data_IF_512304422196
#
_entry.id   IF_512304422196
#
_cell.length_a   1.000
_cell.length_b   1.000
_cell.length_c   1.000
_cell.angle_alpha   90.00
_cell.angle_beta   90.00
_cell.angle_gamma   90.00
#
_symmetry.space_group_name_H-M   'P 1'
#
loop_
_entity.id
_entity.type
_entity.pdbx_description
1 polymer ?
#
# COMPACT_ATOMS: atom_id res chain seq x y z
N UNK A 1 0.90 -8.96 -20.01
CA UNK A 1 2.56 -9.36 -20.08
C UNK A 1 2.88 -8.70 -18.78
N UNK A 2 3.01 -9.73 -17.94
CA UNK A 2 3.71 -8.63 -16.40
C UNK A 2 5.01 -8.42 -16.86
N UNK A 3 5.67 -7.42 -16.56
CA UNK A 3 6.77 -6.69 -16.59
C UNK A 3 7.11 -7.25 -15.26
N UNK A 4 8.51 -7.40 -15.59
CA UNK A 4 9.32 -7.92 -14.45
C UNK A 4 9.40 -7.07 -13.30
N UNK A 5 9.29 -7.21 -12.36
CA UNK A 5 9.50 -6.43 -11.08
C UNK A 5 10.60 -5.39 -11.15
N UNK A 6 10.47 -4.17 -10.52
CA UNK A 6 11.69 -3.35 -10.62
C UNK A 6 12.73 -3.77 -9.50
N UNK A 7 14.14 -3.52 -10.05
CA UNK A 7 15.45 -3.50 -8.99
C UNK A 7 14.87 -2.44 -8.18
N UNK A 8 15.15 -2.99 -6.91
CA UNK A 8 14.95 -1.93 -5.87
C UNK A 8 16.80 -1.41 -4.87
N UNK A 9 16.84 -0.83 -4.58
CA UNK A 9 18.29 -0.16 -4.08
C UNK A 9 17.57 0.44 -2.74
N UNK A 10 18.26 0.50 -1.68
CA UNK A 10 18.61 0.95 -0.74
C UNK A 10 19.94 1.77 -0.43
N UNK A 11 19.68 3.15 0.02
CA UNK A 11 21.07 3.64 0.33
C UNK A 11 21.66 3.64 2.15
N UNK A 12 22.04 2.49 2.33
CA UNK A 12 23.06 2.71 3.80
C UNK A 12 24.05 3.30 3.89
N UNK A 13 24.71 3.57 5.15
CA UNK A 13 26.26 4.33 5.18
C UNK A 13 27.19 3.34 4.12
N UNK A 14 27.05 2.11 4.00
CA UNK A 14 27.88 1.53 3.04
C UNK A 14 27.85 1.62 1.53
N UNK A 15 26.78 2.34 1.29
CA UNK A 15 26.90 2.26 0.11
C UNK A 15 25.21 1.95 -0.35
N UNK A 16 24.75 1.49 -1.32
CA UNK A 16 23.52 1.10 -2.50
C UNK A 16 23.54 -0.47 -2.23
N UNK A 17 22.39 -0.45 -1.67
CA UNK A 17 22.24 -2.07 -1.35
C UNK A 17 20.95 -2.83 -1.82
N UNK A 18 21.00 -4.01 -1.86
CA UNK A 18 19.17 -4.09 -2.87
C UNK A 18 18.49 -4.23 -1.86
N UNK A 19 17.23 -3.78 -1.97
CA UNK A 19 16.17 -3.69 -1.65
C UNK A 19 14.79 -4.66 -1.52
N UNK A 20 15.04 -5.37 -0.16
CA UNK A 20 13.91 -6.82 -0.61
C UNK A 20 14.92 -7.63 -1.56
N UNK A 21 14.32 -9.06 -0.98
CA UNK A 21 14.87 -10.48 -1.34
C UNK A 21 14.48 -10.44 -3.11
N UNK A 22 13.92 -10.21 -3.58
CA UNK A 22 13.60 -10.18 -5.09
C UNK A 22 14.77 -9.11 -5.99
N UNK A 23 15.33 -8.31 -5.05
CA UNK A 23 16.38 -7.65 -6.01
C UNK A 23 17.63 -7.97 -5.87
N UNK A 24 18.54 -9.22 -4.92
CA UNK A 24 19.75 -9.72 -4.70
C UNK A 24 19.52 -10.53 -6.17
N UNK A 25 19.25 -11.65 -6.21
CA UNK A 25 19.21 -11.90 -7.32
C UNK A 25 19.07 -11.05 -8.94
N UNK A 26 18.26 -10.34 -9.03
CA UNK A 26 18.50 -9.64 -10.25
C UNK A 26 19.68 -8.68 -10.52
N UNK A 27 20.38 -8.69 -9.33
CA UNK A 27 21.73 -7.45 -9.26
C UNK A 27 22.81 -9.05 -10.07
N UNK A 28 22.55 -9.60 -9.03
CA UNK A 28 23.61 -10.76 -9.30
C UNK A 28 23.77 -11.23 -11.15
N UNK A 29 22.41 -11.18 -11.35
CA UNK A 29 22.06 -11.51 -13.41
C UNK A 29 22.98 -10.38 -13.85
N UNK A 30 23.56 -9.29 -13.73
CA UNK A 30 23.74 -7.91 -14.16
C UNK A 30 25.03 -7.92 -14.64
N UNK A 31 25.40 -7.89 -16.33
CA UNK A 31 26.07 -7.60 -16.56
C UNK A 31 27.35 -6.83 -16.27
N UNK A 32 28.60 -7.21 -16.17
CA UNK A 32 29.63 -6.09 -15.61
C UNK A 32 30.36 -4.93 -16.33
N UNK A 33 29.66 -3.69 -15.50
CA UNK A 33 29.35 -2.61 -16.87
C UNK A 33 27.59 -1.93 -16.42
N UNK A 34 27.14 -2.63 -17.08
CA UNK A 34 25.63 -2.02 -16.90
C UNK A 34 24.93 -0.90 -16.17
N UNK A 35 24.95 -0.30 -16.60
CA UNK A 35 23.99 1.05 -16.33
C UNK A 35 22.83 0.96 -15.80
N UNK A 36 22.29 1.36 -14.51
CA UNK A 36 21.08 1.25 -13.99
C UNK A 36 20.26 2.57 -13.87
N UNK A 37 19.55 3.14 -14.25
CA UNK A 37 18.88 4.13 -13.98
C UNK A 37 17.89 3.59 -12.59
N UNK A 38 18.67 4.54 -11.80
CA UNK A 38 17.93 4.71 -10.06
C UNK A 38 16.97 6.17 -10.02
N UNK A 39 16.14 5.84 -9.60
CA UNK A 39 14.63 6.80 -9.58
C UNK A 39 14.53 6.96 -7.75
N UNK A 40 14.87 8.30 -7.11
CA UNK A 40 14.16 7.69 -5.88
C UNK A 40 12.61 7.92 -5.55
N UNK A 41 11.75 6.45 -4.95
CA UNK A 41 10.94 6.06 -4.54
C UNK A 41 10.68 7.32 -3.45
N UNK A 42 9.83 8.16 -3.58
CA UNK A 42 8.63 8.83 -2.76
C UNK A 42 7.60 8.11 -2.44
N UNK A 43 7.94 6.88 -1.84
CA UNK A 43 6.70 6.31 -1.12
C UNK A 43 6.81 4.97 -0.48
N UNK A 44 5.97 4.54 0.33
CA UNK A 44 5.92 3.32 1.30
C UNK A 44 7.34 2.42 1.35
N UNK A 45 7.62 1.86 2.18
CA UNK A 45 8.25 1.21 2.59
C UNK A 45 7.81 -0.47 1.81
N UNK A 46 8.05 -0.90 0.86
CA UNK A 46 7.41 -2.23 0.51
C UNK A 46 7.29 -3.56 1.63
N UNK A 47 7.43 -3.54 2.62
CA UNK A 47 6.86 -4.72 3.64
C UNK A 47 5.85 -4.51 4.18
N UNK A 48 5.61 -2.71 4.95
CA UNK A 48 4.54 -2.32 5.37
C UNK A 48 3.10 -2.30 4.18
N UNK A 49 3.24 -2.04 2.76
CA UNK A 49 2.25 -1.94 1.88
C UNK A 49 1.86 -3.02 1.73
N UNK A 50 2.74 -4.40 1.76
CA UNK A 50 2.42 -5.87 1.43
C UNK A 50 1.57 -6.35 2.77
N UNK A 51 2.29 -5.86 4.03
CA UNK A 51 1.52 -6.37 5.42
C UNK A 51 0.08 -5.60 5.27
N UNK A 52 0.01 -4.37 4.59
CA UNK A 52 -1.37 -4.19 4.48
C UNK A 52 -2.69 -4.67 3.85
N UNK A 53 -1.96 -4.81 2.84
CA UNK A 53 -2.49 -5.55 1.74
C UNK A 53 -2.85 -7.07 2.27
N UNK A 54 -2.23 -7.97 2.82
CA UNK A 54 -2.23 -9.22 2.92
C UNK A 54 -3.01 -9.08 4.80
N UNK A 55 -3.74 -8.33 5.11
CA UNK A 55 -4.33 -8.54 6.28
C UNK A 55 -6.26 -7.66 5.87
N UNK A 56 -6.10 -6.83 4.31
CA UNK A 56 -7.30 -6.90 3.77
C UNK A 56 -7.53 -8.20 3.35
N UNK A 57 -6.79 -8.93 2.25
CA UNK A 57 -6.97 -10.34 2.51
C UNK A 57 -8.02 -11.27 3.21
N UNK A 58 -7.59 -11.31 4.59
CA UNK A 58 -7.47 -12.17 5.60
C UNK A 58 -9.34 -11.50 6.11
N UNK A 59 -9.23 -10.33 6.08
CA UNK A 59 -10.05 -9.14 6.73
C UNK A 59 -11.75 -9.89 5.73
N UNK A 60 -11.54 -9.91 4.10
CA UNK A 60 -12.38 -10.02 3.49
C UNK A 60 -12.63 -11.69 3.49
N UNK A 61 -11.82 -12.37 3.55
CA UNK A 61 -11.80 -13.84 4.11
C UNK A 61 -13.13 -14.23 5.50
N UNK A 62 -12.70 -13.57 6.04
CA UNK A 62 -13.72 -13.90 7.74
C UNK A 62 -14.81 -13.01 7.54
N UNK A 63 -15.02 -12.41 6.71
CA UNK A 63 -16.02 -10.98 7.00
C UNK A 63 -17.49 -11.56 5.72
N UNK A 64 -16.73 -11.89 4.46
CA UNK A 64 -17.90 -11.74 3.49
C UNK A 64 -18.87 -10.80 3.03
N UNK A 65 -18.26 -9.61 3.96
CA UNK A 65 -19.13 -8.18 3.74
C UNK A 65 -18.87 -7.99 2.37
N UNK A 66 -17.32 -7.88 1.81
CA UNK A 66 -16.99 -7.14 0.92
C UNK A 66 -16.63 -7.68 -0.80
N UNK A 67 -16.90 -7.43 -1.21
CA UNK A 67 -16.80 -8.46 -2.70
C UNK A 67 -15.34 -8.57 -3.01
N UNK A 68 -14.32 -7.48 -2.59
CA UNK A 68 -13.23 -7.33 -3.01
C UNK A 68 -12.43 -6.19 -2.18
N UNK A 69 -11.00 -6.70 -1.87
CA UNK A 69 -10.15 -5.82 -1.21
C UNK A 69 -9.86 -4.57 -1.66
N UNK A 70 -10.31 -3.90 -2.46
CA UNK A 70 -10.19 -2.62 -2.85
C UNK A 70 -11.30 -2.12 -2.82
N UNK A 71 -12.67 -2.38 -2.41
CA UNK A 71 -13.97 -1.99 -2.06
C UNK A 71 -13.47 -2.09 -0.53
N UNK A 72 -12.60 -2.99 0.12
CA UNK A 72 -12.88 -2.71 1.78
C UNK A 72 -11.39 -1.38 1.86
N UNK A 73 -10.79 -1.49 1.21
CA UNK A 73 -9.64 -0.23 1.27
C UNK A 73 -10.54 0.62 0.82
N UNK A 74 -11.39 1.07 -0.12
CA UNK A 74 -12.03 2.14 -0.43
C UNK A 74 -13.07 2.64 0.92
N UNK A 75 -13.47 1.66 1.82
CA UNK A 75 -14.44 2.22 2.56
C UNK A 75 -13.86 2.76 4.03
N UNK A 76 -12.51 1.91 4.18
CA UNK A 76 -11.42 2.10 5.07
C UNK A 76 -10.72 3.77 4.94
N UNK A 77 -11.10 3.92 3.83
CA UNK A 77 -10.52 5.21 3.65
C UNK A 77 -11.45 6.38 3.59
N UNK A 78 -12.86 6.17 3.21
CA UNK A 78 -14.25 6.80 3.58
C UNK A 78 -14.23 7.16 5.63
N UNK A 79 -13.77 5.96 6.18
CA UNK A 79 -13.74 6.09 7.46
C UNK A 79 -13.22 6.67 7.94
N UNK A 80 -11.50 6.13 7.39
CA UNK A 80 -10.60 7.46 8.62
C UNK A 80 -10.51 9.34 7.53
N UNK A 81 -11.62 9.17 7.01
CA UNK A 81 -11.57 11.22 6.11
C UNK A 81 -10.83 11.20 5.09
N UNK A 82 -10.30 10.37 4.53
CA UNK A 82 -9.82 10.79 2.92
C UNK A 82 -10.86 10.67 1.78
N UNK A 83 -11.85 11.61 1.55
CA UNK A 83 -12.21 12.30 1.09
C UNK A 83 -12.52 13.35 0.26
N UNK A 84 -12.64 13.67 -0.93
CA UNK A 84 -12.98 15.11 -1.37
C UNK A 84 -14.43 14.62 -1.91
N UNK A 85 -15.24 15.82 -1.31
CA UNK A 85 -16.57 16.31 -1.63
C UNK A 85 -16.49 17.10 -3.50
N UNK A 86 -16.84 16.37 -4.24
CA UNK A 86 -17.21 16.46 -5.94
C UNK A 86 -18.08 17.06 -6.41
N UNK A 87 -18.27 17.86 -6.65
CA UNK A 87 -19.84 17.96 -7.22
C UNK A 87 -19.72 17.29 -9.24
N UNK A 88 -20.87 16.12 -9.01
CA UNK A 88 -20.91 16.10 -10.32
C UNK A 88 -21.67 16.46 -11.22
N UNK A 89 -21.10 16.80 -12.75
CA UNK A 89 -21.80 17.84 -13.97
C UNK A 89 -23.30 16.50 -14.40
N UNK A 90 -22.78 15.69 -13.94
CA UNK A 90 -23.82 14.54 -14.79
C UNK A 90 -24.86 14.50 -13.93
N UNK A 91 -24.61 14.26 -12.45
CA UNK A 91 -25.81 13.86 -11.46
C UNK A 91 -26.76 15.24 -10.68
N UNK A 92 -25.27 16.59 -10.76
CA UNK A 92 -25.81 17.49 -10.68
C UNK A 92 -25.91 17.52 -9.09
N UNK A 93 -25.55 16.83 -8.63
CA UNK A 93 -25.34 16.85 -6.72
C UNK A 93 -23.95 16.64 -6.53
N UNK A 94 -23.76 16.90 -4.96
CA UNK A 94 -22.37 16.79 -4.46
C UNK A 94 -22.54 15.19 -3.96
N UNK A 95 -21.47 14.43 -4.86
CA UNK A 95 -20.75 13.25 -4.05
C UNK A 95 -19.67 13.12 -3.11
N UNK A 96 -19.40 12.45 -2.70
CA UNK A 96 -18.22 12.02 -1.67
C UNK A 96 -17.35 10.89 -2.10
N UNK A 97 -16.21 11.80 -3.04
CA UNK A 97 -15.32 10.55 -3.46
C UNK A 97 -13.90 10.38 -2.81
N UNK A 98 -13.68 9.07 -2.54
CA UNK A 98 -12.38 8.46 -2.20
C UNK A 98 -11.23 9.14 -2.93
N UNK A 99 -10.46 9.86 -2.44
CA UNK A 99 -9.08 10.32 -2.97
C UNK A 99 -8.33 9.36 -3.98
N UNK A 100 -8.36 9.09 -4.78
CA UNK A 100 -7.74 7.82 -5.58
C UNK A 100 -5.99 8.24 -5.34
N UNK A 101 -5.63 9.72 -5.20
CA UNK A 101 -4.10 9.73 -5.28
C UNK A 101 -3.80 9.40 -3.37
N UNK A 102 -4.26 9.58 -2.39
CA UNK A 102 -4.05 9.24 -1.15
C UNK A 102 -2.56 8.80 -0.32
N UNK A 103 -2.56 7.35 -1.37
CA UNK A 103 -1.37 6.93 -1.40
C UNK A 103 -0.55 6.42 -1.99
N UNK A 104 -0.50 7.29 -3.21
CA UNK A 104 0.96 7.20 -4.09
C UNK A 104 1.58 8.68 -3.84
N UNK A 105 0.51 9.67 -2.92
CA UNK A 105 1.25 10.76 -2.40
C UNK A 105 1.98 11.13 -1.12
N UNK A 106 1.11 9.73 -0.32
CA UNK A 106 1.65 9.75 1.50
C UNK A 106 3.22 9.27 1.37
N UNK A 107 4.02 10.02 1.95
CA UNK A 107 4.98 9.42 2.91
C UNK A 107 5.06 8.64 3.87
N UNK A 108 5.67 7.76 4.15
CA UNK A 108 5.72 6.38 5.28
C UNK A 108 5.47 6.66 6.28
N UNK A 109 5.47 7.86 6.82
CA UNK A 109 5.60 8.07 8.50
C UNK A 109 3.30 8.18 7.79
N UNK A 110 2.88 8.84 7.13
CA UNK A 110 1.89 9.12 7.12
C UNK A 110 0.90 7.81 6.60
N UNK A 111 2.18 7.27 6.10
CA UNK A 111 1.15 5.75 5.76
C UNK A 111 0.96 4.86 6.53
N UNK A 112 1.90 4.92 7.89
CA UNK A 112 2.12 4.64 9.48
C UNK A 112 0.43 4.57 9.81
N UNK A 113 0.41 6.11 9.84
CA UNK A 113 -0.64 6.68 10.81
C UNK A 113 -1.94 6.69 9.95
N UNK A 114 -2.21 6.38 8.89
CA UNK A 114 -2.93 5.72 8.44
C UNK A 114 -3.56 4.37 8.64
N UNK A 115 -2.01 3.47 8.07
CA UNK A 115 -2.37 1.99 8.16
C UNK A 115 -2.76 1.92 10.15
N UNK A 116 -2.29 2.58 10.93
CA UNK A 116 -2.80 2.02 12.42
C UNK A 116 -4.29 2.87 12.53
N UNK A 117 -4.80 3.87 11.81
CA UNK A 117 -5.87 4.14 12.13
C UNK A 117 -6.87 3.05 11.43
N UNK A 118 -7.03 2.81 10.12
CA UNK A 118 -7.69 1.63 9.30
C UNK A 118 -7.80 0.69 10.23
N UNK A 119 -6.51 0.07 11.00
CA UNK A 119 -7.16 -1.41 12.05
C UNK A 119 -7.67 -1.02 13.17
N UNK A 120 -7.01 -0.22 14.13
CA UNK A 120 -8.43 0.24 15.15
C UNK A 120 -9.59 0.00 14.73
N UNK A 121 -9.55 1.00 13.84
CA UNK A 121 -11.50 1.43 13.39
C UNK A 121 -12.02 -0.01 12.87
N UNK A 122 -11.23 -0.42 12.33
CA UNK A 122 -11.57 -2.36 11.72
C UNK A 122 -12.30 -2.96 12.94
N UNK A 123 -10.87 -3.30 13.93
CA UNK A 123 -11.27 -3.68 14.71
C UNK A 123 -12.37 -3.32 15.76
N UNK A 124 -12.33 -2.06 15.26
CA UNK A 124 -13.93 -1.29 16.58
C UNK A 124 -15.11 -1.60 15.92
N UNK A 125 -15.36 -1.79 14.96
CA UNK A 125 -16.26 -2.10 14.16
C UNK A 125 -16.13 -3.95 13.87
N UNK A 126 -15.85 -4.89 13.32
CA UNK A 126 -15.62 -5.90 13.40
C UNK A 126 -15.61 -6.93 14.17
N UNK A 127 -14.75 -6.52 15.34
CA UNK A 127 -14.41 -7.27 16.82
C UNK A 127 -13.14 -8.24 16.68
N UNK A 128 -12.72 -8.42 15.34
CA UNK A 128 -11.11 -8.75 14.89
C UNK A 128 -10.38 -8.33 14.90
N UNK A 129 -9.08 -8.14 14.68
CA UNK A 129 -7.89 -8.19 13.82
C UNK A 129 -7.22 -8.94 12.69
N UNK A 130 -7.21 -8.56 11.79
CA UNK A 130 -7.01 -9.40 10.82
C UNK A 130 -5.21 -9.26 10.26
N UNK A 131 -4.52 -8.08 10.96
CA UNK A 131 -3.36 -7.86 10.39
C UNK A 131 -2.63 -8.83 11.40
N UNK A 132 -2.97 -9.38 12.89
CA UNK A 132 -2.00 -10.17 13.84
C UNK A 132 -1.58 -11.67 13.32
N UNK A 133 -1.42 -12.04 12.13
CA UNK A 133 -1.11 -13.11 11.26
C UNK A 133 0.20 -12.80 10.48
N UNK A 134 0.91 -11.40 10.32
CA UNK A 134 1.84 -10.94 9.50
C UNK A 134 3.33 -11.15 10.19
N UNK A 135 3.26 -11.47 11.83
CA UNK A 135 4.36 -11.83 12.13
C UNK A 135 4.84 -13.66 11.90
N UNK A 136 5.63 -13.79 10.68
CA UNK A 136 6.08 -15.02 10.32
C UNK A 136 7.28 -14.99 9.72
#
# INVERSE_FOLDING_TARGET
MDKAPDILLIKTPGGLEPYGRHSTPMLEDLVPGQVLTAKPRKGRGLPRNAAYWAGLHTAIEHCDVWPTTERLHADLKKYCGYVDEYFSPLTGQWEVRVQSTAFSKMNESEFAQYFRKAQLRFISEMGFDPWLQVAK
#
